data_IF_134912043974
#
_entry.id   IF_134912043974
#
_cell.length_a   1.000
_cell.length_b   1.000
_cell.length_c   1.000
_cell.angle_alpha   90.00
_cell.angle_beta   90.00
_cell.angle_gamma   90.00
#
_symmetry.space_group_name_H-M   'P 1'
#
loop_
_entity.id
_entity.type
_entity.pdbx_description
1 polymer ?
#
# COMPACT_ATOMS: atom_id res chain seq x y z
N UNK A 1 -5.50 7.67 -25.05
CA UNK A 1 -6.74 7.24 -24.98
C UNK A 1 -7.50 6.33 -23.57
N UNK A 2 -8.50 6.63 -22.82
CA UNK A 2 -8.63 5.49 -21.72
C UNK A 2 -9.45 4.99 -22.62
N UNK A 3 -9.61 3.30 -22.25
CA UNK A 3 -10.18 2.31 -22.90
C UNK A 3 -11.59 2.47 -21.62
N UNK A 4 -12.06 3.20 -21.08
CA UNK A 4 -13.26 3.40 -20.48
C UNK A 4 -13.88 4.54 -20.31
N UNK A 5 -15.20 5.04 -20.54
CA UNK A 5 -15.88 5.79 -20.23
C UNK A 5 -15.87 6.31 -18.85
N UNK A 6 -15.72 5.13 -17.74
CA UNK A 6 -15.10 5.37 -16.19
C UNK A 6 -14.69 6.48 -15.72
N UNK A 7 -15.47 7.32 -14.72
CA UNK A 7 -14.21 8.79 -14.45
C UNK A 7 -13.87 8.23 -13.05
N UNK A 8 -13.07 8.82 -12.41
CA UNK A 8 -12.60 8.65 -10.95
C UNK A 8 -13.39 9.21 -10.17
N UNK A 9 -14.18 10.07 -10.46
CA UNK A 9 -15.92 10.20 -9.40
C UNK A 9 -16.72 9.23 -9.60
N UNK A 10 -17.16 8.42 -10.84
CA UNK A 10 -18.14 7.04 -10.49
C UNK A 10 -17.53 6.00 -10.08
N UNK A 11 -16.11 5.80 -9.85
CA UNK A 11 -15.56 4.88 -9.27
C UNK A 11 -15.33 4.94 -8.01
N UNK A 12 -14.67 5.87 -7.25
CA UNK A 12 -15.22 6.62 -5.97
C UNK A 12 -16.59 6.97 -5.74
N UNK A 13 -17.50 7.23 -6.41
CA UNK A 13 -19.34 6.74 -5.85
C UNK A 13 -19.56 5.56 -5.94
N UNK A 14 -19.12 4.80 -6.75
CA UNK A 14 -19.66 3.18 -6.78
C UNK A 14 -19.13 2.21 -5.84
N UNK A 15 -17.66 2.82 -5.07
CA UNK A 15 -17.00 1.84 -4.29
C UNK A 15 -17.40 3.29 -2.74
N UNK A 16 -18.07 3.74 -2.67
CA UNK A 16 -18.60 4.58 -1.27
C UNK A 16 -19.17 3.93 -0.62
N UNK A 17 -19.08 3.50 1.02
CA UNK A 17 -20.19 2.77 1.85
C UNK A 17 -19.80 1.32 1.63
N UNK A 18 -18.63 0.66 0.86
CA UNK A 18 -18.66 -0.58 0.76
C UNK A 18 -17.21 -0.97 1.54
N UNK A 19 -16.85 -0.23 2.78
CA UNK A 19 -16.16 -0.62 3.32
C UNK A 19 -14.80 -0.61 2.86
N UNK A 20 -14.32 -0.65 1.46
CA UNK A 20 -13.35 -0.76 0.56
C UNK A 20 -11.82 0.00 0.90
N UNK A 21 -10.58 -0.52 1.52
CA UNK A 21 -9.29 0.10 1.32
C UNK A 21 -8.77 0.18 -0.56
N UNK A 22 -8.81 1.76 -0.78
CA UNK A 22 -8.39 1.93 -1.97
C UNK A 22 -7.01 2.27 -2.11
N UNK A 23 -5.85 1.72 -2.77
CA UNK A 23 -4.59 2.27 -3.20
C UNK A 23 -4.48 2.87 -4.28
N UNK A 24 -4.26 4.22 -4.51
CA UNK A 24 -3.79 4.94 -5.98
C UNK A 24 -2.69 5.07 -6.07
N UNK A 25 -2.03 4.23 -7.23
CA UNK A 25 -0.21 4.37 -7.23
C UNK A 25 -0.09 5.13 -8.00
N UNK A 26 0.75 6.17 -7.35
CA UNK A 26 1.55 7.15 -8.14
C UNK A 26 3.06 7.50 -7.74
N UNK A 27 3.55 8.61 -8.47
CA UNK A 27 4.65 9.28 -7.05
C UNK A 27 4.69 8.93 -5.76
N UNK A 28 3.37 9.28 -5.67
CA UNK A 28 2.94 9.07 -4.20
C UNK A 28 1.64 8.69 -3.99
N UNK A 29 1.68 7.12 -3.45
CA UNK A 29 0.70 6.37 -3.21
C UNK A 29 -0.43 7.09 -2.03
N UNK A 30 -1.90 7.23 -2.96
CA UNK A 30 -2.90 7.74 -2.05
C UNK A 30 -3.42 6.57 -1.13
N UNK A 31 -3.73 6.48 -0.20
CA UNK A 31 -4.63 5.47 0.40
C UNK A 31 -5.79 5.92 1.02
N UNK A 32 -7.11 5.13 0.65
CA UNK A 32 -8.19 5.83 1.10
C UNK A 32 -9.33 4.89 1.61
N UNK A 33 -10.01 4.72 3.04
CA UNK A 33 -10.59 3.96 3.22
C UNK A 33 -12.02 4.50 2.79
N UNK A 34 -12.62 3.82 2.31
CA UNK A 34 -14.04 4.25 1.46
C UNK A 34 -15.66 3.35 2.16
N UNK A 35 -15.18 3.73 3.73
CA UNK A 35 -16.18 3.73 4.61
C UNK A 35 -17.40 4.59 4.93
N UNK A 36 -17.05 5.69 5.00
CA UNK A 36 -18.06 6.65 5.37
C UNK A 36 -18.51 7.30 4.38
N UNK A 37 -19.00 8.43 3.66
CA UNK A 37 -19.55 8.85 3.23
C UNK A 37 -19.46 10.06 3.26
N UNK A 38 -19.00 10.69 5.20
CA UNK A 38 -19.24 11.44 5.69
C UNK A 38 -18.03 12.39 6.02
N UNK A 39 -16.94 11.25 6.04
CA UNK A 39 -15.62 11.47 6.60
C UNK A 39 -14.44 10.23 5.96
N UNK A 40 -13.89 10.56 5.00
CA UNK A 40 -12.62 9.83 4.25
C UNK A 40 -11.96 10.07 4.93
N UNK A 41 -11.29 9.00 5.29
CA UNK A 41 -9.60 8.43 5.91
C UNK A 41 -9.16 8.30 5.08
N UNK A 42 -7.69 9.28 4.85
CA UNK A 42 -6.86 9.17 3.47
C UNK A 42 -5.45 9.55 4.39
N UNK A 43 -4.30 8.80 3.73
CA UNK A 43 -3.05 8.73 4.15
C UNK A 43 -2.07 8.76 2.60
N UNK A 44 -1.13 9.93 2.66
CA UNK A 44 -0.17 9.09 1.66
C UNK A 44 1.10 8.78 1.76
N UNK A 45 1.70 7.67 1.12
CA UNK A 45 2.69 7.28 1.16
C UNK A 45 3.52 8.46 0.10
N UNK A 46 4.59 8.83 0.64
CA UNK A 46 5.62 9.79 0.27
C UNK A 46 7.16 8.95 0.04
N UNK A 47 7.34 8.42 0.12
CA UNK A 47 8.20 7.23 0.48
C UNK A 47 8.86 6.98 -1.09
N UNK A 48 10.78 7.19 -1.30
CA UNK A 48 10.93 7.36 -2.56
C UNK A 48 11.07 5.64 -3.50
N UNK A 49 10.57 5.22 -4.10
CA UNK A 49 10.60 4.05 -5.31
C UNK A 49 12.08 3.92 -5.81
N UNK A 50 12.10 3.42 -6.89
CA UNK A 50 13.28 2.61 -8.21
C UNK A 50 12.49 3.38 -8.93
N UNK A 51 13.08 3.56 -10.17
CA UNK A 51 13.17 4.33 -11.11
C UNK A 51 12.73 3.71 -12.53
N UNK A 52 12.56 2.00 -12.08
CA UNK A 52 12.19 1.12 -13.03
C UNK A 52 10.68 0.43 -13.06
N UNK A 53 10.04 0.41 -13.96
CA UNK A 53 8.60 -0.30 -14.27
C UNK A 53 9.25 -1.59 -14.32
N UNK A 54 9.13 -2.62 -13.60
CA UNK A 54 8.69 -3.90 -13.87
C UNK A 54 7.46 -4.41 -13.84
N UNK A 55 7.32 -5.77 -14.63
CA UNK A 55 6.28 -6.20 -14.31
C UNK A 55 6.42 -6.67 -12.86
N UNK A 56 5.08 -7.30 -12.35
CA UNK A 56 5.59 -8.07 -11.04
C UNK A 56 5.13 -6.90 -9.72
N UNK A 57 5.97 -5.68 -9.93
CA UNK A 57 5.58 -4.78 -8.52
C UNK A 57 4.53 -4.75 -7.89
N UNK A 58 3.20 -5.10 -9.08
CA UNK A 58 1.81 -4.84 -8.43
C UNK A 58 1.48 -6.03 -7.19
N UNK A 59 1.85 -7.51 -8.03
CA UNK A 59 1.79 -8.66 -7.02
C UNK A 59 2.69 -8.64 -5.93
N UNK A 60 4.02 -8.33 -5.60
CA UNK A 60 4.49 -7.75 -4.63
C UNK A 60 4.09 -6.71 -3.53
N UNK A 61 3.28 -5.66 -4.15
CA UNK A 61 2.32 -4.94 -3.16
C UNK A 61 1.07 -5.38 -2.65
N UNK A 62 0.38 -6.30 -3.60
CA UNK A 62 -0.63 -7.12 -3.09
C UNK A 62 -0.44 -8.10 -2.13
N UNK A 63 0.64 -8.77 -2.36
CA UNK A 63 0.92 -9.48 -0.94
C UNK A 63 1.52 -8.98 0.18
N UNK A 64 2.16 -7.89 -0.47
CA UNK A 64 2.82 -7.03 1.05
C UNK A 64 1.34 -6.89 1.85
N UNK A 65 0.15 -5.57 1.34
CA UNK A 65 -0.80 -5.66 2.00
C UNK A 65 -1.24 -6.68 2.48
N UNK A 66 -1.74 -7.58 1.89
CA UNK A 66 -2.46 -8.87 2.76
C UNK A 66 -1.97 -9.70 3.84
N UNK A 67 -0.40 -9.67 3.78
CA UNK A 67 0.09 -9.91 4.78
C UNK A 67 0.11 -8.66 5.75
N UNK A 68 -0.01 -7.63 5.98
CA UNK A 68 -0.06 -6.70 6.85
C UNK A 68 -1.64 -6.32 7.31
N UNK A 69 -2.53 -6.69 6.30
CA UNK A 69 -3.85 -6.75 6.93
C UNK A 69 -4.34 -8.62 7.64
N UNK A 70 -3.70 -8.89 7.37
CA UNK A 70 -3.90 -10.39 8.25
C UNK A 70 -3.13 -9.98 9.59
N UNK A 71 -1.95 -9.57 9.63
CA UNK A 71 -1.48 -9.55 10.71
C UNK A 71 -2.15 -8.41 11.81
N UNK A 72 -2.94 -7.09 11.14
CA UNK A 72 -3.77 -6.13 11.75
C UNK A 72 -4.86 -6.69 12.45
N UNK A 73 -5.77 -7.53 11.68
CA UNK A 73 -6.85 -8.61 11.61
C UNK A 73 -6.19 -9.81 12.83
N UNK A 74 -5.09 -10.32 13.23
CA UNK A 74 -4.76 -11.24 14.63
C UNK A 74 -4.49 -10.02 15.60
N UNK A 75 -3.87 -8.58 15.60
CA UNK A 75 -3.62 -8.06 16.36
C UNK A 75 -5.05 -7.55 17.32
N UNK A 76 -6.54 -6.96 16.62
CA UNK A 76 -7.22 -6.44 16.58
C UNK A 76 -8.41 -8.18 16.91
N UNK A 77 -8.39 -9.02 16.74
CA UNK A 77 -8.43 -10.31 17.45
C UNK A 77 -8.17 -11.00 19.05
N UNK A 78 -7.41 -9.77 19.55
CA UNK A 78 -6.52 -10.26 21.18
C UNK A 78 -6.96 -9.36 22.20
N UNK A 79 -6.92 -8.02 21.42
CA UNK A 79 -7.25 -7.03 22.46
C UNK A 79 -8.76 -6.32 21.89
N UNK A 80 -9.16 -5.31 23.11
CA UNK A 80 -10.22 -4.69 22.29
C UNK A 80 -10.03 -3.18 22.22
N UNK A 81 -10.24 -3.01 20.73
CA UNK A 81 -9.61 -1.69 20.23
C UNK A 81 -11.09 -1.19 19.53
N UNK A 82 -11.39 0.23 19.60
CA UNK A 82 -12.29 1.18 18.92
C UNK A 82 -12.39 0.96 17.49
N UNK A 83 -13.84 0.92 17.12
CA UNK A 83 -13.97 1.17 15.68
C UNK A 83 -13.01 2.23 14.72
N UNK A 84 -12.35 2.96 15.48
CA UNK A 84 -12.14 3.94 14.64
C UNK A 84 -10.73 3.53 14.68
N UNK A 85 -9.47 2.89 15.94
CA UNK A 85 -8.44 2.52 15.50
C UNK A 85 -8.64 1.44 14.53
N UNK A 86 -9.39 0.39 14.55
CA UNK A 86 -9.52 -0.62 13.88
C UNK A 86 -9.46 0.27 12.09
N UNK A 87 -10.18 1.43 12.20
CA UNK A 87 -9.71 1.48 10.62
C UNK A 87 -8.67 2.78 10.32
N UNK A 88 -8.13 2.80 11.28
CA UNK A 88 -6.57 3.77 11.44
C UNK A 88 -5.58 2.59 11.25
N UNK A 89 -5.75 1.74 11.86
CA UNK A 89 -4.48 0.85 11.95
C UNK A 89 -4.58 0.07 10.62
N UNK A 90 -5.58 -0.44 9.89
CA UNK A 90 -6.22 -1.16 8.79
C UNK A 90 -4.97 0.43 7.40
N UNK A 91 -5.98 1.33 7.59
CA UNK A 91 -5.35 2.62 6.81
C UNK A 91 -3.47 2.05 6.78
N UNK A 92 -2.95 1.96 7.71
CA UNK A 92 -1.74 1.99 7.99
C UNK A 92 -1.01 1.06 7.48
N UNK A 93 -1.44 -0.47 7.85
CA UNK A 93 -1.50 -1.47 7.40
C UNK A 93 -1.27 -1.54 5.43
N UNK A 94 -1.93 -1.15 4.46
CA UNK A 94 -1.32 -0.56 3.50
C UNK A 94 -0.62 0.34 3.38
N UNK A 95 -0.71 1.21 4.09
CA UNK A 95 0.06 2.83 3.65
C UNK A 95 2.15 2.16 4.07
N UNK A 96 2.03 1.15 5.17
CA UNK A 96 3.32 0.38 5.33
C UNK A 96 3.88 -0.36 4.25
N UNK A 97 2.63 -1.41 3.83
CA UNK A 97 2.83 -1.82 2.33
C UNK A 97 3.53 -0.90 1.57
N UNK A 98 3.13 0.01 0.68
CA UNK A 98 3.12 0.90 0.02
C UNK A 98 5.00 1.84 0.50
N UNK A 99 5.01 1.94 1.56
CA UNK A 99 6.69 2.36 2.03
C UNK A 99 7.64 1.04 1.74
N UNK A 100 7.31 -0.01 2.10
CA UNK A 100 7.95 -1.63 1.90
C UNK A 100 8.43 -1.76 0.66
N UNK A 101 7.11 -1.57 -0.49
CA UNK A 101 7.41 -2.04 -1.69
C UNK A 101 8.32 -1.12 -2.28
N UNK A 102 7.91 0.50 -1.96
CA UNK A 102 8.37 1.69 -2.36
C UNK A 102 9.85 1.42 -2.09
N UNK A 103 10.41 1.29 -0.96
CA UNK A 103 11.89 1.21 -0.53
C UNK A 103 12.23 0.25 -0.82
N UNK A 104 11.65 -1.30 -0.81
CA UNK A 104 12.89 -2.97 -1.69
C UNK A 104 12.93 -2.23 -3.49
N UNK A 105 12.27 -1.13 -3.65
CA UNK A 105 12.17 -1.33 -5.41
C UNK A 105 13.35 -0.06 -5.20
N UNK A 106 13.75 0.91 -4.92
CA UNK A 106 14.89 1.93 -4.92
C UNK A 106 15.60 0.69 -4.47
N UNK A 107 15.96 0.13 -3.55
CA UNK A 107 17.21 -1.05 -2.84
C UNK A 107 17.32 -1.89 -4.27
N UNK A 108 16.71 -2.20 -4.73
CA UNK A 108 16.93 -3.00 -5.95
C UNK A 108 17.14 -2.34 -7.12
N UNK A 109 16.27 -1.01 -7.44
CA UNK A 109 16.86 -0.19 -8.51
C UNK A 109 18.49 -0.36 -8.13
N UNK A 110 19.05 0.61 -6.97
CA UNK A 110 20.32 0.69 -7.16
C UNK A 110 21.16 -0.14 -7.10
N UNK A 111 21.04 -1.05 -6.99
CA UNK A 111 22.02 -2.61 -7.66
C UNK A 111 21.76 -3.04 -9.35
N UNK A 112 20.76 -2.99 -9.35
CA UNK A 112 20.66 -3.71 -10.72
C UNK A 112 20.23 -2.77 -11.87
N UNK A 113 19.68 -1.18 -11.83
CA UNK A 113 19.36 -0.21 -12.60
C UNK A 113 18.42 -0.67 -13.27
N UNK A 114 19.20 -0.52 -15.07
CA UNK A 114 17.73 -0.90 -15.94
C UNK A 114 18.13 -2.52 -16.21
N UNK A 115 18.18 -3.41 -15.30
CA UNK A 115 18.14 -4.64 -15.54
C UNK A 115 17.61 -5.23 -13.67
N UNK A 116 16.34 -4.24 -13.53
CA UNK A 116 16.07 -5.04 -12.43
C UNK A 116 14.69 -5.44 -12.40
N UNK A 117 14.20 -6.49 -12.15
CA UNK A 117 12.84 -7.19 -12.36
C UNK A 117 12.54 -7.20 -10.54
N UNK A 118 11.10 -7.98 -10.84
CA UNK A 118 10.18 -8.25 -9.63
C UNK A 118 11.10 -8.92 -8.73
N UNK A 119 11.80 -10.39 -9.17
CA UNK A 119 12.29 -11.37 -8.19
C UNK A 119 13.62 -10.55 -7.55
N UNK A 120 14.28 -9.15 -7.88
CA UNK A 120 15.22 -8.67 -7.37
C UNK A 120 14.86 -7.75 -6.32
N UNK A 121 13.49 -7.37 -6.17
CA UNK A 121 12.71 -6.15 -5.67
C UNK A 121 12.81 -7.11 -4.30
N UNK A 122 11.77 -8.59 -3.99
CA UNK A 122 12.18 -9.87 -3.28
C UNK A 122 12.85 -9.89 -2.42
N UNK A 123 14.35 -9.57 -2.89
CA UNK A 123 15.55 -9.99 -2.08
C UNK A 123 15.27 -8.82 -1.11
N UNK A 124 15.03 -7.76 -1.46
CA UNK A 124 15.12 -6.55 -0.72
C UNK A 124 14.19 -6.08 0.18
N UNK A 125 12.31 -7.01 0.15
CA UNK A 125 11.06 -7.11 0.72
C UNK A 125 11.90 -7.12 2.20
N UNK A 126 12.57 -8.00 2.84
CA UNK A 126 12.65 -8.42 4.20
C UNK A 126 13.56 -7.06 5.04
N UNK A 127 14.57 -6.29 4.18
CA UNK A 127 15.70 -5.29 4.91
C UNK A 127 14.93 -3.88 4.63
N UNK A 128 13.52 -3.99 3.56
CA UNK A 128 12.89 -2.75 3.53
C UNK A 128 11.92 -2.69 5.01
N UNK A 129 11.36 -3.75 4.80
CA UNK A 129 10.07 -3.95 6.27
C UNK A 129 11.20 -3.38 7.53
N UNK A 130 12.32 -3.95 7.93
CA UNK A 130 13.02 -3.48 9.19
C UNK A 130 13.56 -1.92 8.87
N UNK A 131 13.96 -1.65 7.54
CA UNK A 131 14.12 -0.42 7.96
C UNK A 131 13.07 0.98 7.92
N UNK A 132 11.39 0.21 7.87
CA UNK A 132 10.68 1.31 7.57
C UNK A 132 9.70 0.59 9.21
N UNK A 133 9.93 -0.20 10.16
CA UNK A 133 9.22 -0.59 11.28
C UNK A 133 9.96 -0.75 12.51
N UNK A 134 11.65 -0.70 11.99
CA UNK A 134 12.33 -0.24 13.12
C UNK A 134 12.32 0.54 14.04
N UNK A 135 11.95 0.54 15.27
CA UNK A 135 12.26 1.47 16.38
C UNK A 135 13.45 2.43 16.44
N UNK A 136 13.11 3.97 16.53
CA UNK A 136 14.49 4.59 16.04
C UNK A 136 15.27 4.71 17.55
#
# INVERSE_FOLDING_TARGET
QSLGNGTEQTLLHTLNGTHTLLIKKGHHDVISHLDDVSKKLTATCTEQGGLKRSGGIGDILAGSVGTFLAWNRILHSKDTYSQEQQKEDLLMACWTSCCVTKRATRLAFDKKKRSMTAPDILEYVGIAMDQITAPN
#
